data_IF_801639831738
#
_entry.id   IF_801639831738
#
_cell.length_a   1.000
_cell.length_b   1.000
_cell.length_c   1.000
_cell.angle_alpha   90.00
_cell.angle_beta   90.00
_cell.angle_gamma   90.00
#
_symmetry.space_group_name_H-M   'P 1'
#
loop_
_entity.id
_entity.type
_entity.pdbx_description
1 polymer ?
#
# COMPACT_ATOMS: atom_id res chain seq x y z
N UNK A 1 -0.95 -0.83 8.93
CA UNK A 1 -1.06 0.19 9.43
C UNK A 1 0.12 0.46 9.87
N UNK A 2 0.30 2.27 9.37
CA UNK A 2 1.55 2.96 10.09
C UNK A 2 1.32 3.27 11.48
N UNK A 3 2.79 3.51 11.76
CA UNK A 3 2.40 3.95 13.62
C UNK A 3 2.82 5.27 13.54
N UNK A 4 3.56 5.86 12.45
CA UNK A 4 3.26 7.09 12.52
C UNK A 4 2.83 8.17 12.19
N UNK A 5 1.75 8.96 12.63
CA UNK A 5 0.57 9.45 12.23
C UNK A 5 0.76 10.54 11.35
N UNK A 6 2.20 11.29 11.32
CA UNK A 6 2.00 12.59 10.12
C UNK A 6 2.60 12.08 8.85
N UNK A 7 3.59 10.68 8.57
CA UNK A 7 3.60 9.98 7.51
C UNK A 7 2.23 9.14 7.17
N UNK A 8 1.31 8.65 8.55
CA UNK A 8 0.43 8.19 7.25
C UNK A 8 -0.73 9.52 7.26
N UNK A 9 -0.52 11.13 7.71
CA UNK A 9 -1.85 11.94 7.23
C UNK A 9 -0.85 12.55 5.29
N UNK A 10 0.39 12.15 5.39
CA UNK A 10 0.95 12.61 4.19
C UNK A 10 0.12 11.61 2.96
N UNK A 11 0.25 10.56 3.06
CA UNK A 11 0.25 9.37 1.99
C UNK A 11 -1.56 9.06 2.14
N UNK A 12 -2.30 9.89 3.16
CA UNK A 12 -4.13 9.74 2.85
C UNK A 12 -4.91 11.17 2.57
N UNK A 13 -4.01 12.25 2.77
CA UNK A 13 -4.63 13.33 2.14
C UNK A 13 -4.35 13.28 0.50
N UNK A 14 -5.62 13.63 0.45
CA UNK A 14 -6.09 13.54 -1.34
C UNK A 14 -5.75 15.11 -1.46
N UNK A 15 -5.54 16.25 -0.64
CA UNK A 15 -5.31 17.28 -1.55
C UNK A 15 -3.61 17.78 -1.05
N UNK A 16 -2.95 17.68 -2.31
CA UNK A 16 -1.27 17.28 -2.63
C UNK A 16 -0.68 16.49 -2.41
N UNK A 17 -1.18 15.01 -2.27
CA UNK A 17 -0.73 13.89 -2.88
C UNK A 17 -0.13 14.25 -4.55
N UNK A 18 1.39 13.86 -4.28
CA UNK A 18 2.04 13.54 -5.71
C UNK A 18 2.85 12.98 -5.29
N UNK A 19 3.39 12.19 -6.58
CA UNK A 19 4.52 11.41 -6.71
C UNK A 19 6.11 11.78 -6.04
N UNK A 20 6.30 12.95 -6.06
CA UNK A 20 7.59 13.06 -5.04
C UNK A 20 7.71 12.76 -3.65
N UNK A 21 6.27 13.37 -3.08
CA UNK A 21 5.87 12.39 -1.48
C UNK A 21 5.92 10.93 -1.56
N UNK A 22 5.48 10.31 -2.26
CA UNK A 22 5.38 8.73 -1.95
C UNK A 22 6.56 8.14 -2.12
N UNK A 23 7.61 8.69 -3.22
CA UNK A 23 9.15 8.50 -3.23
C UNK A 23 9.68 8.88 -1.83
N UNK A 24 9.22 9.50 -1.69
CA UNK A 24 10.15 10.21 -0.40
C UNK A 24 9.96 9.29 0.64
N UNK A 25 8.58 9.16 1.27
CA UNK A 25 8.60 8.02 2.20
C UNK A 25 9.02 6.58 1.80
N UNK A 26 9.03 6.12 0.81
CA UNK A 26 9.60 4.87 0.13
C UNK A 26 11.25 4.88 0.32
N UNK A 27 11.65 6.54 -0.19
CA UNK A 27 13.33 6.45 0.08
C UNK A 27 13.50 6.58 1.72
N UNK A 28 12.54 7.24 2.55
CA UNK A 28 12.71 7.16 4.35
C UNK A 28 12.70 5.98 4.53
N UNK A 29 11.74 4.72 4.16
CA UNK A 29 11.73 3.34 4.56
C UNK A 29 13.29 2.82 4.06
N UNK A 30 13.30 2.86 2.73
CA UNK A 30 14.72 1.70 2.33
C UNK A 30 16.11 2.23 3.31
N UNK A 31 16.00 3.77 3.96
CA UNK A 31 17.04 4.62 4.75
C UNK A 31 17.09 3.95 6.02
N UNK A 32 15.90 3.97 6.59
CA UNK A 32 15.47 3.19 7.95
C UNK A 32 16.29 2.13 8.08
N UNK A 33 15.62 1.12 6.85
CA UNK A 33 15.92 -0.45 6.77
C UNK A 33 17.60 -0.69 6.65
N UNK A 34 18.34 0.40 5.67
CA UNK A 34 19.61 -0.08 5.49
C UNK A 34 20.66 0.77 6.65
N UNK A 35 19.72 1.89 7.51
CA UNK A 35 20.90 1.93 8.51
C UNK A 35 20.05 1.07 9.85
N UNK A 36 19.53 0.08 9.48
CA UNK A 36 18.99 -0.22 11.36
C UNK A 36 18.05 0.48 12.19
N UNK A 37 18.05 1.96 11.82
CA UNK A 37 17.41 2.71 12.79
C UNK A 37 15.95 3.18 12.43
N UNK A 38 15.26 4.14 13.52
CA UNK A 38 13.96 4.46 13.23
C UNK A 38 12.78 3.65 12.77
N UNK A 39 13.30 2.37 13.28
CA UNK A 39 11.94 1.11 12.59
C UNK A 39 10.61 0.76 13.25
N UNK A 40 10.83 1.82 14.64
CA UNK A 40 9.63 2.08 15.30
C UNK A 40 8.27 2.58 15.05
N UNK A 41 8.81 4.01 13.98
CA UNK A 41 7.82 4.21 12.88
C UNK A 41 7.26 3.48 12.08
N UNK A 42 7.41 2.47 11.33
CA UNK A 42 7.15 1.22 10.47
C UNK A 42 5.80 0.26 11.38
N UNK A 43 5.31 -0.48 10.11
CA UNK A 43 4.65 -1.73 10.30
C UNK A 43 5.68 -2.69 11.66
N UNK A 44 5.13 -3.45 12.26
CA UNK A 44 6.05 -3.94 12.88
C UNK A 44 5.71 -5.55 12.03
N UNK A 45 4.83 -6.09 11.83
CA UNK A 45 4.71 -7.30 10.85
C UNK A 45 5.02 -7.00 9.08
N UNK A 46 5.49 -7.80 8.31
CA UNK A 46 5.84 -7.62 7.25
C UNK A 46 5.86 -5.96 6.44
N UNK A 47 6.75 -5.55 7.34
CA UNK A 47 7.43 -3.91 6.50
C UNK A 47 7.07 -3.39 5.26
N UNK A 48 8.09 -4.19 4.84
CA UNK A 48 8.38 -3.86 3.40
C UNK A 48 7.32 -4.21 2.18
N UNK A 49 6.34 -5.09 2.60
CA UNK A 49 4.95 -5.80 2.12
C UNK A 49 3.92 -4.47 2.72
N UNK A 50 3.93 -4.06 3.92
CA UNK A 50 2.93 -3.17 4.50
C UNK A 50 3.45 -1.69 3.53
N UNK A 51 4.45 -1.39 2.96
CA UNK A 51 4.78 -0.22 2.89
C UNK A 51 4.71 0.00 1.23
N UNK A 52 5.05 -1.04 0.84
CA UNK A 52 4.89 -1.31 -0.60
C UNK A 52 3.29 -0.99 -1.10
N UNK A 53 2.15 -1.53 -0.46
CA UNK A 53 0.80 -1.48 -0.76
C UNK A 53 0.31 -0.19 -0.17
N UNK A 54 1.05 0.34 0.66
CA UNK A 54 0.42 1.55 1.40
C UNK A 54 1.23 2.59 0.33
N UNK A 55 2.15 2.57 -0.59
CA UNK A 55 2.48 3.41 -1.76
C UNK A 55 1.98 3.11 -2.76
N UNK A 56 1.43 2.51 -2.97
CA UNK A 56 0.53 1.30 -3.95
C UNK A 56 -1.06 2.03 -4.05
N UNK A 57 -1.56 2.04 -2.71
CA UNK A 57 -2.76 2.80 -2.24
C UNK A 57 -3.18 4.21 -3.01
N UNK A 58 -1.89 4.81 -2.80
CA UNK A 58 -1.73 6.38 -2.69
C UNK A 58 -1.28 6.59 -3.62
N UNK A 59 -0.28 5.76 -4.81
CA UNK A 59 -0.02 6.17 -6.35
C UNK A 59 -1.57 6.20 -7.29
N UNK A 60 -2.43 5.00 -6.67
CA UNK A 60 -3.91 4.36 -7.43
C UNK A 60 -4.69 5.93 -6.81
N UNK A 61 -4.96 6.49 -5.89
CA UNK A 61 -5.09 7.69 -6.18
C UNK A 61 -4.97 8.85 -6.84
N UNK A 62 -3.87 9.05 -6.78
CA UNK A 62 -2.87 10.29 -7.85
C UNK A 62 -2.98 9.69 -9.14
N UNK A 63 -3.21 8.45 -9.56
CA UNK A 63 -3.37 7.96 -10.71
C UNK A 63 -4.91 8.47 -11.14
N UNK A 64 -5.74 8.20 -10.31
CA UNK A 64 -7.20 8.29 -10.47
C UNK A 64 -7.61 9.62 -10.58
N UNK A 65 -7.04 10.96 -10.08
CA UNK A 65 -7.28 12.56 -9.88
C UNK A 65 -6.40 12.29 -11.28
N UNK A 66 -5.56 12.37 -11.55
CA UNK A 66 -4.74 12.62 -12.97
C UNK A 66 -5.52 12.25 -14.07
N UNK A 67 -6.13 11.10 -14.26
CA UNK A 67 -6.73 10.89 -15.23
C UNK A 67 -8.00 10.98 -15.29
N UNK A 68 -8.80 11.58 -14.24
CA UNK A 68 -10.24 11.94 -14.46
C UNK A 68 -10.72 11.18 -15.12
N UNK A 69 -11.78 11.74 -16.16
CA UNK A 69 -12.99 10.80 -16.95
C UNK A 69 -12.57 10.20 -17.74
N UNK A 70 -10.79 9.64 -17.85
CA UNK A 70 -10.19 9.16 -19.19
C UNK A 70 -9.95 7.56 -18.84
N UNK A 71 -10.25 7.23 -17.15
CA UNK A 71 -9.79 6.07 -16.32
C UNK A 71 -10.52 5.90 -15.39
N UNK A 72 -11.25 4.84 -14.72
CA UNK A 72 -11.32 4.42 -12.98
C UNK A 72 -10.11 3.59 -13.05
N UNK A 73 -9.61 4.31 -11.97
CA UNK A 73 -8.04 3.38 -11.12
C UNK A 73 -8.78 2.98 -9.87
N UNK A 74 -8.40 2.07 -9.32
CA UNK A 74 -9.25 1.53 -8.31
C UNK A 74 -7.50 0.33 -7.67
N UNK A 75 -7.86 0.25 -6.16
CA UNK A 75 -7.00 -1.02 -5.60
C UNK A 75 -7.99 -1.60 -4.96
N UNK A 76 -7.97 -2.93 -4.77
CA UNK A 76 -8.70 -3.69 -4.31
C UNK A 76 -8.06 -4.66 -3.50
N UNK A 77 -8.40 -5.01 -2.21
CA UNK A 77 -7.92 -6.47 -1.38
C UNK A 77 -8.48 -7.84 -1.67
N UNK A 78 -8.33 -8.59 -2.08
CA UNK A 78 -8.98 -9.78 -2.62
C UNK A 78 -9.19 -10.57 -1.54
N UNK A 79 -8.87 -10.28 -0.02
CA UNK A 79 -9.28 -11.12 1.28
C UNK A 79 -7.69 -11.95 1.39
N UNK A 80 -7.62 -12.98 2.13
CA UNK A 80 -6.14 -13.70 3.04
C UNK A 80 -6.43 -14.63 1.84
N UNK A 81 -6.18 -14.88 0.90
CA UNK A 81 -6.38 -15.76 -0.14
C UNK A 81 -5.00 -16.94 0.14
N UNK A 82 -5.67 -18.05 -0.65
CA UNK A 82 -5.21 -19.39 -0.41
C UNK A 82 -4.10 -19.85 -1.43
N UNK A 83 -2.56 -19.74 -1.70
CA UNK A 83 -1.78 -19.23 -2.49
C UNK A 83 0.06 -19.78 -2.45
N UNK A 84 0.27 -19.40 -3.51
CA UNK A 84 1.98 -19.80 -2.95
C UNK A 84 2.63 -18.23 -2.12
N UNK A 85 2.27 -17.43 -2.59
CA UNK A 85 2.26 -16.39 -1.41
C UNK A 85 1.91 -16.22 -0.04
N UNK A 86 1.23 -16.88 0.19
CA UNK A 86 0.27 -17.44 1.82
C UNK A 86 1.08 -18.88 2.21
N UNK A 87 1.64 -19.83 1.65
CA UNK A 87 1.88 -20.90 2.09
C UNK A 87 0.90 -21.82 1.43
N UNK A 88 -0.30 -21.71 0.85
CA UNK A 88 -1.39 -22.11 1.42
C UNK A 88 -2.00 -22.03 2.26
N UNK A 89 -1.84 -20.73 2.76
CA UNK A 89 -2.91 -20.44 4.09
C UNK A 89 -3.60 -19.69 3.38
N UNK A 90 -5.41 -19.45 3.88
CA UNK A 90 -6.33 -18.61 3.20
C UNK A 90 -7.13 -18.74 4.10
N UNK A 91 -8.24 -17.48 3.91
CA UNK A 91 -9.77 -17.73 4.33
C UNK A 91 -10.36 -18.08 3.55
N UNK A 92 -9.96 -17.89 1.76
CA UNK A 92 -10.42 -17.85 0.66
C UNK A 92 -9.67 -18.36 -0.11
N UNK A 93 -10.30 -19.12 -1.30
CA UNK A 93 -9.70 -19.87 -2.66
C UNK A 93 -9.27 -18.83 -3.51
N UNK A 94 -8.38 -19.21 -4.42
CA UNK A 94 -8.13 -18.06 -5.86
C UNK A 94 -9.14 -17.79 -6.06
N UNK A 95 -10.37 -18.34 -6.73
CA UNK A 95 -11.84 -18.21 -7.32
C UNK A 95 -12.33 -17.21 -6.81
N UNK A 96 -12.79 -17.47 -4.60
CA UNK A 96 -13.31 -16.64 -4.18
C UNK A 96 -12.35 -15.19 -3.70
N UNK A 97 -11.10 -15.51 -4.32
CA UNK A 97 -10.49 -13.95 -3.99
C UNK A 97 -10.41 -12.94 -5.37
N UNK A 98 -10.76 -13.75 -6.29
CA UNK A 98 -10.31 -13.25 -7.68
C UNK A 98 -12.37 -12.63 -7.61
N UNK A 99 -13.45 -13.35 -7.38
CA UNK A 99 -14.75 -12.56 -7.44
C UNK A 99 -14.81 -11.36 -6.32
N UNK A 100 -14.03 -10.71 -5.10
CA UNK A 100 -13.76 -10.13 -4.77
C UNK A 100 -13.39 -8.84 -5.10
N UNK A 101 -12.86 -8.73 -6.40
CA UNK A 101 -12.06 -7.87 -7.26
C UNK A 101 -13.07 -7.37 -8.61
N UNK A 102 -14.55 -7.95 -8.50
CA UNK A 102 -14.94 -7.72 -9.89
C UNK A 102 -16.23 -7.07 -8.70
N UNK A 103 -16.53 -7.07 -7.93
CA UNK A 103 -17.96 -6.13 -6.83
C UNK A 103 -16.89 -4.91 -6.47
#
# INVERSE_FOLDING_TARGET
HLRDEELRQQLCDTMGLTEQKIDGVLAMFLDDVKSEKGMEKWPLKFPSYCISKIALNAYTRLLALELGDKACVNSVHPGYVTTDMTFGSGDFSPAEGAANLAH
#
